data_IF_770356153037
#
_entry.id   IF_770356153037
#
_cell.length_a   1.000
_cell.length_b   1.000
_cell.length_c   1.000
_cell.angle_alpha   90.00
_cell.angle_beta   90.00
_cell.angle_gamma   90.00
#
_symmetry.space_group_name_H-M   'P 1'
#
loop_
_entity.id
_entity.type
_entity.pdbx_description
1 polymer ?
#
# COMPACT_ATOMS: atom_id res chain seq x y z
N UNK A 1 -10.31 11.01 11.54
CA UNK A 1 -9.35 10.33 11.54
C UNK A 1 -9.43 9.02 12.36
N UNK A 2 -9.22 8.03 11.38
CA UNK A 2 -9.19 6.23 11.97
C UNK A 2 -7.93 5.57 10.84
N UNK A 3 -7.55 4.12 11.63
CA UNK A 3 -7.00 3.44 10.84
C UNK A 3 -7.22 2.35 10.71
N UNK A 4 -7.73 1.87 9.53
CA UNK A 4 -8.35 0.59 9.14
C UNK A 4 -7.35 -0.35 8.50
N UNK A 5 -7.41 -1.91 9.13
CA UNK A 5 -7.05 -2.96 8.14
C UNK A 5 -7.55 -2.95 6.51
N UNK A 6 -6.82 -3.25 5.81
CA UNK A 6 -7.12 -3.15 4.51
C UNK A 6 -7.10 -4.97 3.86
N UNK A 7 -8.23 -5.72 4.26
CA UNK A 7 -7.94 -7.50 3.77
C UNK A 7 -8.62 -7.72 2.29
N UNK A 8 -9.11 -6.96 1.71
CA UNK A 8 -9.26 -6.75 0.00
C UNK A 8 -9.05 -6.55 -0.77
N UNK A 9 -7.79 -7.34 -1.35
CA UNK A 9 -6.82 -6.66 -2.59
C UNK A 9 -7.08 -5.68 -3.14
N UNK A 10 -8.50 -5.75 -3.80
CA UNK A 10 -8.74 -4.58 -5.20
C UNK A 10 -8.46 -3.27 -3.56
N UNK A 11 -9.42 -3.41 -2.66
CA UNK A 11 -9.00 -1.86 -1.86
C UNK A 11 -7.47 -1.46 -2.00
N UNK A 12 -6.33 -2.42 -0.94
CA UNK A 12 -5.04 -2.39 -1.22
C UNK A 12 -4.51 -2.02 -2.91
N UNK A 13 -4.77 -2.23 -3.45
CA UNK A 13 -4.22 -2.28 -5.08
C UNK A 13 -4.46 -0.48 -5.28
N UNK A 14 -6.09 -0.08 -5.33
CA UNK A 14 -6.57 0.91 -5.10
C UNK A 14 -5.77 2.42 -4.03
N UNK A 15 -5.67 1.55 -2.92
CA UNK A 15 -5.56 2.53 -1.90
C UNK A 15 -3.71 2.68 -2.84
N UNK A 16 -2.97 1.84 -2.46
CA UNK A 16 -1.66 2.15 -2.74
C UNK A 16 -1.49 2.80 -4.01
N UNK A 17 -2.23 2.71 -5.61
CA UNK A 17 -1.80 3.46 -6.64
C UNK A 17 -1.89 4.62 -6.38
N UNK A 18 -3.38 5.56 -5.77
CA UNK A 18 -3.80 6.33 -5.50
C UNK A 18 -2.68 7.45 -4.89
N UNK A 19 -1.62 6.56 -3.73
CA UNK A 19 -0.92 7.31 -2.94
C UNK A 19 0.68 7.45 -3.69
N UNK A 20 1.01 6.39 -4.28
CA UNK A 20 2.30 6.00 -5.04
C UNK A 20 2.13 7.26 -6.11
N UNK A 21 1.17 7.18 -7.04
CA UNK A 21 0.91 7.71 -8.09
C UNK A 21 1.51 9.68 -7.94
N UNK A 22 0.91 9.78 -6.25
CA UNK A 22 0.78 11.27 -5.99
C UNK A 22 2.57 11.34 -5.29
N UNK A 23 3.01 10.31 -4.98
CA UNK A 23 4.39 10.50 -4.62
C UNK A 23 5.62 11.06 -5.64
N UNK A 24 7.01 12.27 -5.10
CA UNK A 24 7.63 12.49 -5.93
C UNK A 24 8.47 11.60 -6.80
N UNK A 25 9.57 11.67 -7.55
CA UNK A 25 10.34 10.68 -8.20
C UNK A 25 10.64 9.73 -7.08
N UNK A 26 10.37 9.18 -6.16
CA UNK A 26 10.97 8.33 -5.23
C UNK A 26 10.66 6.94 -5.33
N UNK A 27 10.23 6.12 -7.03
CA UNK A 27 9.93 5.43 -7.83
C UNK A 27 10.13 5.69 -9.15
N UNK A 28 10.77 5.02 -10.22
CA UNK A 28 10.97 5.03 -11.49
C UNK A 28 9.29 4.35 -11.83
N UNK A 29 8.74 4.23 -13.29
CA UNK A 29 7.27 3.84 -13.49
C UNK A 29 7.59 2.11 -13.18
N UNK A 30 8.78 1.54 -13.28
CA UNK A 30 8.76 0.18 -13.17
C UNK A 30 8.46 -0.40 -11.44
N UNK A 31 9.08 0.72 -11.08
CA UNK A 31 9.43 0.28 -9.44
C UNK A 31 7.99 0.72 -8.93
N UNK A 32 7.10 1.69 -9.54
CA UNK A 32 5.81 1.91 -9.40
C UNK A 32 4.90 0.44 -9.29
N UNK A 33 4.98 0.05 -10.75
CA UNK A 33 3.93 -1.34 -10.75
C UNK A 33 4.74 -2.28 -9.83
N UNK A 34 6.00 -2.79 -9.62
CA UNK A 34 6.27 -3.31 -8.63
C UNK A 34 5.53 -3.17 -7.59
N UNK A 35 6.07 -2.20 -6.95
CA UNK A 35 5.52 -1.82 -5.33
C UNK A 35 4.22 -1.89 -5.38
N UNK A 36 2.90 -1.77 -6.22
CA UNK A 36 1.51 -2.02 -6.45
C UNK A 36 1.72 -3.41 -6.10
N UNK A 37 2.28 -4.52 -7.36
CA UNK A 37 2.07 -5.58 -7.00
C UNK A 37 2.49 -6.60 -6.23
N UNK A 38 3.85 -6.05 -5.35
CA UNK A 38 3.81 -6.38 -4.17
C UNK A 38 2.89 -6.53 -2.99
N UNK A 39 1.90 -5.35 -2.73
CA UNK A 39 1.26 -5.06 -1.96
C UNK A 39 0.49 -6.20 -1.26
N UNK A 40 0.06 -7.02 -2.42
CA UNK A 40 -0.91 -8.01 -2.54
C UNK A 40 -1.24 -8.64 -1.36
N UNK A 41 0.38 -9.48 -0.66
CA UNK A 41 0.86 -10.44 -0.42
C UNK A 41 1.37 -9.72 0.93
N UNK A 42 0.86 -8.55 1.17
CA UNK A 42 1.32 -7.58 2.77
C UNK A 42 0.04 -7.75 2.95
N UNK A 43 0.07 -7.67 5.11
CA UNK A 43 -0.62 -6.95 5.75
C UNK A 43 -0.82 -5.37 5.71
N UNK A 44 -1.77 -4.94 5.61
CA UNK A 44 -2.17 -3.26 5.00
C UNK A 44 -2.88 -2.53 5.89
N UNK A 45 -2.20 -1.59 6.53
CA UNK A 45 -3.10 -0.63 7.22
C UNK A 45 -3.04 0.45 7.07
N UNK A 46 -4.53 1.52 6.65
CA UNK A 46 -5.04 2.58 5.73
C UNK A 46 -5.11 3.14 6.79
N UNK A 47 -4.52 5.13 6.58
CA UNK A 47 -4.96 5.91 7.32
C UNK A 47 -5.87 6.37 6.83
N UNK A 48 -7.50 7.20 7.25
CA UNK A 48 -8.49 7.44 6.87
C UNK A 48 -8.74 8.64 7.32
N UNK A 49 -8.90 10.40 6.65
CA UNK A 49 -9.39 11.24 7.18
C UNK A 49 -10.51 11.90 6.17
N UNK A 50 -11.58 11.90 6.21
CA UNK A 50 -13.13 12.09 6.09
C UNK A 50 -13.54 11.14 5.14
N UNK A 51 -12.83 9.63 5.65
CA UNK A 51 -13.61 8.18 4.17
C UNK A 51 -12.35 8.41 3.27
N UNK A 52 -11.43 9.52 3.05
CA UNK A 52 -10.37 9.69 2.05
C UNK A 52 -9.09 8.91 2.32
N UNK A 53 -8.39 7.73 1.77
CA UNK A 53 -6.92 7.26 2.52
C UNK A 53 -6.36 8.09 2.04
N UNK A 54 -5.52 8.81 3.13
CA UNK A 54 -3.91 9.69 2.99
C UNK A 54 -2.93 9.23 3.12
N UNK A 55 -2.56 7.32 3.60
CA UNK A 55 -1.64 7.19 4.01
C UNK A 55 -1.80 6.10 4.18
N UNK A 56 -0.60 4.83 4.29
CA UNK A 56 -0.99 3.45 4.54
C UNK A 56 0.29 2.88 4.98
N UNK A 57 0.31 2.26 6.19
CA UNK A 57 1.55 1.17 6.54
C UNK A 57 1.36 -0.31 6.11
N UNK A 58 2.54 -1.18 5.21
CA UNK A 58 2.49 -2.11 5.09
C UNK A 58 3.58 -3.22 6.39
N UNK A 59 3.65 -4.39 6.36
CA UNK A 59 4.42 -5.19 6.81
C UNK A 59 4.09 -6.50 6.01
N UNK A 60 5.29 -6.69 5.38
CA UNK A 60 6.18 -7.80 4.57
C UNK A 60 7.25 -8.71 5.38
N UNK A 61 5.87 -9.71 5.83
CA UNK A 61 6.63 -10.84 6.75
C UNK A 61 7.83 -11.90 5.40
N UNK A 62 9.13 -11.42 6.07
CA UNK A 62 10.22 -12.47 5.38
C UNK A 62 10.48 -13.60 5.77
N UNK A 63 10.23 -14.67 5.35
CA UNK A 63 10.44 -15.97 5.87
C UNK A 63 12.00 -16.05 5.99
N UNK A 64 13.02 -16.27 6.65
CA UNK A 64 14.45 -16.75 6.25
C UNK A 64 14.51 -18.16 6.27
N UNK A 65 14.46 -19.33 5.21
CA UNK A 65 14.83 -20.66 5.65
C UNK A 65 16.30 -20.39 5.62
N UNK A 66 16.51 -21.12 6.42
CA UNK A 66 18.20 -21.59 7.26
C UNK A 66 18.40 -22.75 6.56
#
# INVERSE_FOLDING_TARGET
MNIKNIESTEDKIKICKSIVEELPEWFDEQGRKDYVAGIVDTAVWAYFIDENPVGFSLLKFVFLVY
#
